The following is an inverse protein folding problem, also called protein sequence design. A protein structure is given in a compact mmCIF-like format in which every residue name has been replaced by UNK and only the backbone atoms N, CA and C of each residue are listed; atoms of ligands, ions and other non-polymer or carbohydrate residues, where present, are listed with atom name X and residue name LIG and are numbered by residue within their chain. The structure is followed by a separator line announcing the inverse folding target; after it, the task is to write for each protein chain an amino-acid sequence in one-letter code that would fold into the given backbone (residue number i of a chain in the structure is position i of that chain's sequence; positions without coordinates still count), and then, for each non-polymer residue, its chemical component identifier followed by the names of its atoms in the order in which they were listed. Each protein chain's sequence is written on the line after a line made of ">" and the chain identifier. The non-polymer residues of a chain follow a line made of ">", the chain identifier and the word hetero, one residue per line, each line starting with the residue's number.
data_IF_121830319500
#
_entry.id   IF_121830319500
#
_cell.length_a   1.000
_cell.length_b   1.000
_cell.length_c   1.000
_cell.angle_alpha   90.00
_cell.angle_beta   90.00
_cell.angle_gamma   90.00
#
_symmetry.space_group_name_H-M   'P 1'
#
loop_
_entity.id
_entity.type
_entity.pdbx_description
1 polymer ?
#
# COMPACT_ATOMS: atom_id res chain seq x y z
N UNK A 1 27.93 29.39 -7.84
CA UNK A 1 27.48 29.35 -6.77
C UNK A 1 25.95 29.17 -6.03
N UNK A 2 25.80 28.20 -5.52
CA UNK A 2 24.04 28.01 -4.81
C UNK A 2 24.05 29.46 -3.94
N UNK A 3 23.09 30.30 -4.31
CA UNK A 3 22.57 31.39 -3.22
C UNK A 3 22.30 31.17 -2.08
N UNK A 4 22.30 31.93 -0.52
CA UNK A 4 21.41 31.16 0.43
C UNK A 4 20.04 30.79 0.19
N UNK A 5 19.58 31.34 -0.70
CA UNK A 5 18.21 30.82 -1.12
C UNK A 5 18.13 29.49 -1.78
N UNK A 6 18.86 29.01 -2.37
CA UNK A 6 18.81 27.64 -3.01
C UNK A 6 18.96 26.74 -2.40
N UNK A 7 19.45 26.73 -1.22
CA UNK A 7 19.98 25.79 -0.05
C UNK A 7 19.07 25.59 0.88
N UNK A 8 18.28 27.00 1.26
CA UNK A 8 17.47 27.08 2.58
C UNK A 8 15.97 26.27 1.22
N UNK A 9 15.88 26.50 -0.03
CA UNK A 9 14.76 26.40 -1.11
C UNK A 9 15.13 24.76 -0.79
N UNK A 10 16.18 23.58 -1.22
CA UNK A 10 16.41 22.49 -0.56
C UNK A 10 15.95 22.11 0.49
N UNK A 11 16.49 22.77 1.45
CA UNK A 11 15.64 22.02 3.33
C UNK A 11 14.18 21.86 2.67
N UNK A 12 13.41 22.74 2.55
CA UNK A 12 12.21 23.22 2.53
C UNK A 12 11.72 21.70 1.47
N UNK A 13 12.73 21.34 0.18
CA UNK A 13 11.80 20.28 -0.13
C UNK A 13 12.00 18.67 0.67
N UNK A 14 12.71 18.88 0.94
CA UNK A 14 13.21 17.81 2.11
C UNK A 14 12.41 17.55 2.90
N UNK A 15 11.37 18.45 3.86
CA UNK A 15 10.85 19.06 4.71
C UNK A 15 9.54 18.58 4.39
N UNK A 16 9.17 19.24 3.37
CA UNK A 16 7.95 18.65 2.52
C UNK A 16 8.12 17.43 2.14
N UNK A 17 9.32 16.51 1.69
CA UNK A 17 9.08 15.25 1.44
C UNK A 17 8.91 14.28 2.87
N UNK A 18 9.70 15.05 3.61
CA UNK A 18 9.45 14.19 5.01
C UNK A 18 7.89 13.79 5.44
N UNK A 19 7.28 15.15 5.74
CA UNK A 19 6.31 15.21 6.07
C UNK A 19 4.75 14.34 4.88
N UNK A 20 5.58 14.56 3.87
CA UNK A 20 4.36 13.55 2.58
C UNK A 20 4.96 12.16 2.66
N UNK A 21 6.15 11.25 3.23
CA UNK A 21 6.25 10.19 3.69
C UNK A 21 5.82 9.83 5.17
N UNK A 22 5.88 10.69 6.13
CA UNK A 22 5.00 10.66 7.52
C UNK A 22 3.31 10.56 7.33
N UNK A 23 2.82 11.13 6.30
CA UNK A 23 1.04 11.29 5.53
C UNK A 23 1.47 9.61 5.20
N UNK A 24 1.74 9.34 4.17
CA UNK A 24 2.12 8.08 3.81
C UNK A 24 2.11 7.01 4.44
N UNK A 25 3.01 6.66 5.64
CA UNK A 25 3.06 5.89 6.57
C UNK A 25 1.62 5.89 7.42
N UNK A 26 1.21 7.24 7.80
CA UNK A 26 -0.28 7.16 8.59
C UNK A 26 -1.14 6.50 7.65
N UNK A 27 -1.33 6.67 6.76
CA UNK A 27 -2.57 6.42 5.38
C UNK A 27 -2.34 4.96 5.52
N UNK A 28 -0.78 4.03 5.59
CA UNK A 28 -0.68 2.70 5.25
C UNK A 28 -1.02 1.75 6.59
N UNK A 29 -0.85 2.39 7.89
CA UNK A 29 -1.16 1.95 8.68
C UNK A 29 -2.92 1.66 9.26
N UNK A 30 -3.61 2.84 8.57
CA UNK A 30 -4.80 2.85 8.66
C UNK A 30 -5.23 1.26 7.75
N UNK A 31 -4.83 1.24 6.68
CA UNK A 31 -5.05 0.59 5.86
C UNK A 31 -4.92 -0.94 6.37
N UNK A 32 -3.72 -0.99 6.79
CA UNK A 32 -3.54 -2.50 7.82
C UNK A 32 -4.84 -2.58 8.63
N UNK A 33 -4.70 -1.98 9.63
CA UNK A 33 -6.06 -2.00 10.55
C UNK A 33 -7.12 -2.00 10.12
N UNK A 34 -8.00 -1.45 8.94
CA UNK A 34 -9.10 -1.96 8.25
C UNK A 34 -8.89 -3.54 7.82
N UNK A 35 -7.65 -3.72 7.02
CA UNK A 35 -7.81 -4.99 7.03
C UNK A 35 -7.67 -6.09 8.20
N UNK A 36 -7.11 -5.62 9.18
CA UNK A 36 -7.72 -6.53 10.51
C UNK A 36 -8.71 -6.39 11.10
N UNK A 37 -9.58 -5.68 10.68
CA UNK A 37 -10.71 -5.02 11.49
C UNK A 37 -12.15 -5.69 10.50
N UNK A 38 -11.67 -6.59 9.21
CA UNK A 38 -12.07 -6.84 7.80
C UNK A 38 -13.40 -5.71 7.89
N UNK A 39 -12.89 -4.43 8.07
CA UNK A 39 -14.10 -3.73 7.72
C UNK A 39 -13.41 -2.95 5.98
N UNK A 40 -14.48 -3.01 5.08
CA UNK A 40 -14.48 -2.75 3.68
C UNK A 40 -14.87 -1.30 3.95
N UNK A 41 -15.41 -0.49 4.75
CA UNK A 41 -14.65 1.14 4.66
C UNK A 41 -14.32 2.01 4.54
N UNK A 42 -13.91 2.48 3.60
CA UNK A 42 -13.07 3.76 3.27
C UNK A 42 -11.71 3.08 2.68
N UNK A 43 -11.93 1.58 2.22
CA UNK A 43 -10.79 1.30 1.53
C UNK A 43 -10.13 1.53 0.41
N UNK A 44 -11.24 1.65 -0.82
CA UNK A 44 -10.84 2.71 -1.74
C UNK A 44 -10.94 4.32 -1.89
N UNK A 45 -11.01 5.03 -0.74
CA UNK A 45 -10.43 6.18 -0.19
C UNK A 45 -8.72 6.18 0.19
N UNK A 46 -8.67 5.65 1.02
CA UNK A 46 -7.13 5.29 1.60
C UNK A 46 -6.20 4.99 0.74
N UNK A 47 -6.40 4.34 -0.40
CA UNK A 47 -5.91 3.34 -1.56
C UNK A 47 -5.52 4.89 -2.50
N UNK A 48 -6.88 5.24 -2.95
CA UNK A 48 -6.75 6.48 -3.54
C UNK A 48 -5.88 7.78 -2.99
N UNK A 49 -6.17 8.21 -1.53
CA UNK A 49 -5.38 8.84 -0.95
C UNK A 49 -3.90 8.61 -0.51
N UNK A 50 -3.10 7.10 -0.31
CA UNK A 50 -1.63 6.65 -0.90
C UNK A 50 -1.24 7.18 -2.24
N UNK A 51 -1.85 6.98 -3.20
CA UNK A 51 -1.96 7.23 -4.60
C UNK A 51 -1.46 8.65 -5.06
N UNK A 52 -2.65 9.47 -4.43
CA UNK A 52 -2.05 10.72 -4.19
C UNK A 52 -0.63 11.31 -3.62
N UNK A 53 -0.53 10.71 -2.66
CA UNK A 53 0.44 10.54 -1.70
C UNK A 53 2.14 10.62 -2.53
N UNK A 54 1.72 9.41 -3.31
CA UNK A 54 2.91 8.74 -3.79
C UNK A 54 3.22 10.32 -5.55
N UNK A 55 2.38 10.59 -5.93
CA UNK A 55 2.41 11.76 -6.94
C UNK A 55 3.08 12.58 -6.28
N UNK A 56 2.17 12.96 -5.23
CA UNK A 56 3.38 14.06 -4.58
C UNK A 56 4.60 14.16 -4.44
N UNK A 57 5.02 12.99 -3.71
CA UNK A 57 6.36 12.51 -3.68
C UNK A 57 7.00 12.34 -4.71
N UNK A 58 6.52 12.31 -5.96
CA UNK A 58 7.01 12.34 -7.38
C UNK A 58 7.39 13.66 -7.63
N UNK A 59 6.36 14.45 -7.48
CA UNK A 59 6.42 15.67 -8.05
C UNK A 59 7.46 16.92 -7.27
N UNK A 60 8.05 16.35 -6.42
CA UNK A 60 8.72 17.22 -5.14
C UNK A 60 10.06 16.40 -5.61
N UNK A 61 10.41 15.15 -5.81
CA UNK A 61 11.43 14.74 -6.22
C UNK A 61 11.80 15.37 -7.91
N UNK A 62 10.76 15.60 -8.33
CA UNK A 62 11.47 16.10 -9.76
C UNK A 62 11.59 17.11 -9.85
N UNK A 63 10.98 18.14 -8.54
CA UNK A 63 11.18 19.61 -8.53
C UNK A 63 12.60 20.20 -7.97
N UNK A 64 12.99 18.99 -6.92
CA UNK A 64 14.46 18.77 -6.26
C UNK A 64 15.60 18.36 -7.41
N UNK A 65 15.13 17.56 -8.28
CA UNK A 65 16.44 17.33 -9.42
C UNK A 65 16.27 18.34 -10.78
N UNK A 66 15.19 19.63 -10.77
CA UNK A 66 15.35 20.18 -11.68
C UNK A 66 16.35 21.38 -11.45
N UNK A 67 16.20 21.30 -9.66
CA UNK A 67 16.92 22.36 -8.94
C UNK A 67 18.61 21.95 -9.03
N UNK A 68 18.69 20.67 -8.72
CA UNK A 68 20.29 20.37 -8.47
C UNK A 68 20.84 20.21 -10.38
N UNK A 69 19.90 20.05 -11.24
CA UNK A 69 20.40 19.33 -12.50
C UNK A 69 20.38 21.13 -13.06
N UNK A 70 19.93 21.75 -13.14
CA UNK A 70 20.13 23.17 -13.33
C UNK A 70 21.27 23.80 -12.71
N UNK A 71 21.98 23.20 -11.83
CA UNK A 71 23.83 23.83 -11.29
C UNK A 71 24.96 22.94 -11.78
N UNK A 72 24.77 22.75 -12.90
CA UNK A 72 26.12 21.74 -13.29
C UNK A 72 27.52 22.01 -13.27
N UNK A 73 27.69 22.93 -12.48
CA UNK A 73 29.19 22.86 -12.25
C UNK A 73 29.74 23.71 -11.04
N UNK A 74 28.82 23.64 -9.89
CA UNK A 74 29.48 23.82 -8.57
C UNK A 74 29.74 22.38 -7.64
N UNK A 75 30.63 22.52 -7.71
CA UNK A 75 31.41 21.21 -6.23
C UNK A 75 31.11 22.33 -5.17
N UNK A 76 30.11 22.06 -4.74
CA UNK A 76 28.56 22.69 -3.32
C UNK A 76 29.71 22.65 -2.05
N UNK A 77 30.56 23.52 -1.77
CA UNK A 77 31.15 23.75 -0.17
C UNK A 77 30.25 23.78 0.34
N UNK A 78 29.51 23.20 0.54
CA UNK A 78 28.21 23.05 1.42
C UNK A 78 28.97 23.05 3.22
N UNK A 79 28.75 24.57 3.69
CA UNK A 79 29.05 24.02 5.36
C UNK A 79 28.69 22.70 6.00
N UNK A 80 29.31 22.46 7.15
CA UNK A 80 29.70 20.63 7.70
C UNK A 80 27.84 21.13 8.58
N UNK A 81 27.08 22.23 8.68
CA UNK A 81 25.91 22.07 9.57
C UNK A 81 24.78 21.62 8.48
N UNK A 82 24.96 22.14 7.28
CA UNK A 82 24.12 21.93 6.22
C UNK A 82 24.10 20.18 5.53
N UNK A 83 25.09 19.63 5.44
CA UNK A 83 25.70 18.66 5.12
C UNK A 83 24.77 17.67 6.45
N UNK A 84 25.23 17.95 7.54
CA UNK A 84 24.59 17.51 8.67
C UNK A 84 22.87 17.50 9.10
N UNK A 85 22.46 18.63 8.50
CA UNK A 85 20.87 18.33 8.14
C UNK A 85 20.31 18.05 6.87
N UNK A 86 20.73 17.82 5.99
CA UNK A 86 20.72 16.78 4.65
C UNK A 86 21.14 15.83 5.19
N UNK A 87 21.85 15.22 5.89
CA UNK A 87 22.16 13.56 6.24
C UNK A 87 20.87 13.72 7.27
N UNK A 88 20.33 14.14 8.10
CA UNK A 88 19.63 14.23 9.31
C UNK A 88 18.14 13.87 8.41
N UNK A 89 17.42 14.11 7.63
CA UNK A 89 16.20 14.69 6.77
C UNK A 89 16.60 12.85 5.69
N UNK A 90 17.44 12.95 5.20
CA UNK A 90 17.74 11.43 4.53
C UNK A 90 17.73 10.68 5.22
N UNK A 91 18.22 10.30 6.46
CA UNK A 91 17.96 9.42 7.25
C UNK A 91 16.75 9.29 7.68
N UNK A 92 15.91 10.22 8.39
CA UNK A 92 14.44 9.77 8.75
C UNK A 92 13.83 9.47 7.43
N UNK A 93 13.83 10.66 6.34
CA UNK A 93 12.81 9.33 5.34
C UNK A 93 13.20 7.77 4.99
N UNK A 94 14.34 7.71 5.28
CA UNK A 94 14.90 6.03 4.87
C UNK A 94 14.39 5.23 6.24
N UNK A 95 14.52 5.96 7.38
CA UNK A 95 13.44 4.84 8.19
C UNK A 95 11.92 4.94 8.35
N UNK A 96 11.69 5.79 7.58
CA UNK A 96 10.43 6.09 7.40
C UNK A 96 10.00 5.27 5.94
N UNK A 97 10.38 4.75 5.40
CA UNK A 97 10.41 4.21 3.31
C UNK A 97 10.62 2.48 4.05
N UNK A 98 12.06 2.53 5.16
CA UNK A 98 11.40 1.15 5.92
C UNK A 98 10.41 0.38 6.85
N UNK A 99 10.04 1.52 7.15
CA UNK A 99 8.99 0.99 8.10
C UNK A 99 7.47 0.77 7.62
N UNK A 100 7.37 1.93 6.23
CA UNK A 100 5.90 1.63 5.06
C UNK A 100 6.91 0.27 4.46
N UNK A 101 8.31 -0.13 4.24
CA UNK A 101 8.29 -1.29 3.67
C UNK A 101 8.09 -2.38 4.51
N UNK A 102 7.88 -2.28 5.90
CA UNK A 102 7.49 -3.50 6.31
C UNK A 102 5.96 -3.67 6.44
N UNK A 103 5.08 -2.74 6.96
CA UNK A 103 4.00 -2.49 7.04
C UNK A 103 3.48 -3.25 5.93
N UNK A 104 3.72 -2.71 4.42
CA UNK A 104 3.22 -3.74 3.49
C UNK A 104 3.24 -4.85 3.07
N UNK A 105 4.86 -5.72 3.40
CA UNK A 105 4.70 -6.83 3.64
C UNK A 105 3.32 -7.73 4.38
N UNK A 106 3.30 -7.16 5.38
CA UNK A 106 2.14 -7.41 6.54
C UNK A 106 1.15 -7.48 5.93
N UNK A 107 1.04 -6.38 5.52
CA UNK A 107 -0.65 -5.84 4.83
C UNK A 107 -1.25 -7.33 3.44
N UNK A 108 0.16 -7.40 2.54
CA UNK A 108 0.22 -8.31 1.75
C UNK A 108 -0.04 -10.21 2.15
N UNK A 109 0.60 -10.33 3.06
CA UNK A 109 0.17 -11.36 3.63
C UNK A 109 -0.86 -11.77 4.58
N UNK A 110 -1.80 -10.29 4.72
CA UNK A 110 -2.95 -10.49 5.36
C UNK A 110 -4.36 -10.68 4.20
N UNK A 111 -3.95 -10.02 2.88
CA UNK A 111 -4.94 -9.94 2.01
C UNK A 111 -4.29 -11.44 1.34
N UNK A 112 -3.17 -12.08 1.04
CA UNK A 112 -3.15 -13.01 0.80
C UNK A 112 -4.11 -14.06 1.63
N UNK A 113 -3.82 -14.54 2.78
CA UNK A 113 -4.43 -15.00 3.77
C UNK A 113 -5.77 -15.17 3.75
N UNK A 114 -6.45 -13.76 2.91
CA UNK A 114 -8.02 -13.40 3.18
C UNK A 114 -8.47 -14.06 1.58
N UNK A 115 -7.79 -13.84 0.79
CA UNK A 115 -8.19 -14.70 -0.86
C UNK A 115 -8.04 -16.33 -0.55
N UNK A 116 -6.98 -16.56 0.23
CA UNK A 116 -7.07 -18.30 -0.02
C UNK A 116 -8.34 -18.57 1.06
N UNK A 117 -8.92 -17.38 1.98
CA UNK A 117 -10.26 -17.78 2.66
C UNK A 117 -11.68 -17.73 1.79
N UNK A 118 -11.21 -16.70 1.15
CA UNK A 118 -12.53 -16.33 0.04
C UNK A 118 -12.36 -17.56 -0.97
N UNK A 119 -11.71 -18.17 -1.49
CA UNK A 119 -11.67 -19.54 -2.65
C UNK A 119 -12.32 -20.37 -1.63
N UNK A 120 -11.84 -20.76 0.09
CA UNK A 120 -12.52 -21.84 0.33
C UNK A 120 -13.72 -21.85 0.37
N UNK A 121 -14.32 -20.60 0.61
CA UNK A 121 -16.14 -20.34 0.98
C UNK A 121 -16.34 -20.21 -0.15
N UNK A 122 -15.92 -20.02 -1.25
CA UNK A 122 -16.36 -20.16 -2.84
C UNK A 122 -16.52 -21.38 -3.07
N UNK A 123 -15.42 -22.15 -3.36
CA UNK A 123 -15.44 -23.71 -3.32
C UNK A 123 -16.90 -24.40 -2.67
N UNK A 124 -16.84 -24.50 -1.56
CA UNK A 124 -18.42 -24.95 -0.49
C UNK A 124 -19.56 -24.61 -0.97
N UNK A 125 -19.70 -23.22 -1.45
CA UNK A 125 -20.60 -22.65 -2.34
C UNK A 125 -21.13 -23.44 -3.15
N UNK A 126 -19.98 -23.62 -4.29
CA UNK A 126 -20.43 -24.72 -5.38
C UNK A 126 -20.67 -26.07 -4.79
N UNK A 127 -19.76 -26.25 -4.39
CA UNK A 127 -20.19 -27.72 -3.79
C UNK A 127 -21.59 -28.19 -3.55
N UNK A 128 -22.03 -27.06 -2.30
CA UNK A 128 -23.21 -27.09 -1.93
C UNK A 128 -24.62 -26.80 -3.47
N UNK A 129 -23.80 -25.92 -4.01
CA UNK A 129 -25.02 -26.13 -5.67
C UNK A 129 -24.97 -27.06 -6.15
N UNK A 130 -23.99 -27.90 -6.01
CA UNK A 130 -23.51 -29.31 -7.10
C UNK A 130 -24.53 -29.96 -6.61
N UNK A 131 -24.36 -29.99 -5.17
CA UNK A 131 -25.20 -31.16 -4.35
C UNK A 131 -26.82 -30.77 -4.62
N UNK A 132 -27.31 -29.69 -4.21
CA UNK A 132 -28.10 -29.40 -4.58
C UNK A 132 -29.19 -29.94 -5.59
N UNK A 133 -28.13 -29.72 -6.97
CA UNK A 133 -29.03 -29.25 -8.07
C UNK A 133 -28.85 -31.56 -8.36
N UNK A 134 -27.73 -31.98 -7.87
CA UNK A 134 -28.05 -33.34 -7.60
C UNK A 134 -29.04 -34.28 -7.21
N UNK A 135 -29.72 -33.43 -6.16
CA UNK A 135 -30.83 -33.84 -5.27
C UNK A 135 -32.22 -33.44 -5.57
N UNK A 136 -32.51 -32.62 -6.46
CA UNK A 136 -33.76 -31.92 -7.26
C UNK A 136 -33.49 -32.75 -8.23
N UNK A 137 -32.07 -33.16 -9.29
CA UNK A 137 -32.77 -34.17 -10.61
C UNK A 137 -32.80 -35.20 -10.04
N UNK A 138 -32.94 -35.95 -8.99
CA UNK A 138 -33.31 -36.89 -8.34
C UNK A 138 -35.00 -37.11 -8.15
N UNK A 139 -35.58 -36.10 -7.82
CA UNK A 139 -36.91 -36.13 -7.40
C UNK A 139 -38.15 -35.91 -9.12
N UNK A 140 -37.27 -36.13 -10.27
CA UNK A 140 -37.48 -36.44 -11.38
C UNK A 140 -37.93 -37.62 -12.24
N UNK A 141 -37.25 -38.61 -11.23
CA UNK A 141 -37.58 -40.09 -11.25
C UNK A 141 -38.19 -40.68 -10.19
N UNK A 142 -38.87 -41.78 -10.35
CA UNK A 142 -39.55 -42.73 -9.02
C UNK A 142 -38.47 -43.02 -8.27
N UNK A 143 -39.02 -43.11 -6.61
CA UNK A 143 -37.70 -43.09 -6.03
C UNK A 143 -37.23 -44.71 -6.01
N UNK A 144 -35.98 -45.27 -6.48
CA UNK A 144 -35.66 -46.78 -6.27
C UNK A 144 -35.13 -47.28 -5.12
N UNK A 145 -35.86 -46.89 -4.02
CA UNK A 145 -35.70 -47.32 -2.59
C UNK A 145 -37.69 -47.84 -2.40
N UNK A 146 -37.05 -49.25 -2.57
CA UNK A 146 -38.52 -50.42 -1.94
C UNK A 146 -38.47 -51.57 -3.11
N UNK A 147 -37.41 -52.25 -4.16
CA UNK A 147 -36.98 -53.17 -5.04
C UNK A 147 -37.08 -54.22 -4.08
N UNK A 148 -38.30 -54.40 -2.77
CA UNK A 148 -38.14 -56.02 -2.01
C UNK A 148 -38.85 -56.54 -3.00
N UNK A 149 -38.66 -57.16 -4.12
CA UNK A 149 -39.71 -58.13 -4.96
C UNK A 149 -38.84 -59.44 -4.66
N UNK A 150 -39.47 -60.46 -3.70
CA UNK A 150 -39.13 -61.63 -3.76
C UNK A 150 -38.64 -62.61 -4.75
#
# INVERSE_FOLDING_TARGET
>A
MFNKDGLSLICSYLEKKLALFNHYLSITKKLKENLESNQENHLDSLLSERGRCIRRIQMVDFSMEKLLGGGRESSLLLSDRLRLLISSYASRIKNTMERILFLDKEMLALAEAEETNIRAKLLKLQNARQAIKSYCAREAGPPRFLDNSR
#
